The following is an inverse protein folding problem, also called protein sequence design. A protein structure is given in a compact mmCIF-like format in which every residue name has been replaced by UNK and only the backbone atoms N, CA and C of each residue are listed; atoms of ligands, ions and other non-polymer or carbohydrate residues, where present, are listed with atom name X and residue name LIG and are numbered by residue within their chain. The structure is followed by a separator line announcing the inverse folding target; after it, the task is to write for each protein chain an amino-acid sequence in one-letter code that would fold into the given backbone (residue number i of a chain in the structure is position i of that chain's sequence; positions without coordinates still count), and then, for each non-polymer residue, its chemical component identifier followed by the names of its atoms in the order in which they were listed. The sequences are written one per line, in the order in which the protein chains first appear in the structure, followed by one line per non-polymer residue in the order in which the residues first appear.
data_IF_747897156369
#
_entry.id   IF_747897156369
#
_cell.length_a   1.000
_cell.length_b   1.000
_cell.length_c   1.000
_cell.angle_alpha   90.00
_cell.angle_beta   90.00
_cell.angle_gamma   90.00
#
_symmetry.space_group_name_H-M   'P 1'
#
loop_
_entity.id
_entity.type
_entity.pdbx_description
1 polymer ?
#
# COMPACT_ATOMS: atom_id res chain seq x y z
N UNK A 1 11.98 -12.57 1.67
CA UNK A 1 13.53 -11.74 1.84
C UNK A 1 12.54 -10.44 1.91
N UNK A 2 13.48 -10.01 3.87
CA UNK A 2 13.25 -9.05 4.28
C UNK A 2 14.32 -7.82 3.58
N UNK A 3 13.78 -6.76 3.88
CA UNK A 3 14.78 -5.90 3.13
C UNK A 3 15.64 -5.14 4.56
N UNK A 4 16.87 -5.00 3.77
CA UNK A 4 18.06 -5.24 5.23
C UNK A 4 17.52 -3.80 6.36
N UNK A 5 18.28 -3.97 7.72
CA UNK A 5 17.56 -3.02 8.31
C UNK A 5 17.68 -1.41 7.91
N UNK A 6 18.52 -1.52 7.50
CA UNK A 6 18.93 0.04 6.76
C UNK A 6 18.05 0.73 5.81
N UNK A 7 16.95 0.15 5.08
CA UNK A 7 16.03 0.34 4.21
C UNK A 7 15.22 1.52 5.28
N UNK A 8 14.90 1.83 6.04
CA UNK A 8 14.14 2.14 6.83
C UNK A 8 14.82 3.98 6.88
N UNK A 9 15.88 4.06 7.00
CA UNK A 9 16.80 4.99 7.30
C UNK A 9 17.28 5.46 6.04
N UNK A 10 17.31 5.09 5.01
CA UNK A 10 17.91 5.80 4.01
C UNK A 10 16.49 6.25 3.28
N UNK A 11 15.94 5.85 3.76
CA UNK A 11 13.94 6.07 3.38
C UNK A 11 13.38 7.35 4.19
N UNK A 12 14.22 7.32 5.37
CA UNK A 12 14.24 8.66 6.05
C UNK A 12 15.30 9.82 5.14
N UNK A 13 15.93 9.05 5.00
CA UNK A 13 17.01 10.73 4.44
C UNK A 13 16.49 10.79 2.62
N UNK A 14 15.86 10.05 2.00
CA UNK A 14 15.25 10.68 0.87
C UNK A 14 14.25 11.22 0.93
N UNK A 15 13.20 10.80 1.87
CA UNK A 15 12.23 11.87 2.37
C UNK A 15 12.47 13.08 3.08
N UNK A 16 13.68 13.00 3.50
CA UNK A 16 13.91 14.15 4.64
C UNK A 16 14.68 15.75 3.23
N UNK A 17 14.94 14.54 2.23
CA UNK A 17 15.18 15.29 1.07
C UNK A 17 14.07 15.84 0.25
N UNK A 18 13.05 15.02 -0.10
CA UNK A 18 12.24 15.64 -0.90
C UNK A 18 11.11 16.52 0.25
N UNK A 19 10.86 16.01 1.09
CA UNK A 19 9.83 16.88 2.20
C UNK A 19 10.71 17.34 3.44
N UNK A 20 11.89 18.53 2.60
CA UNK A 20 12.27 19.24 4.00
C UNK A 20 11.54 19.84 5.25
N UNK A 21 11.81 19.44 6.51
CA UNK A 21 10.59 19.87 7.27
C UNK A 21 9.65 19.04 7.69
N UNK A 22 9.47 18.28 7.10
CA UNK A 22 8.11 17.11 7.53
C UNK A 22 8.76 16.39 8.83
N UNK A 23 9.72 16.22 9.42
CA UNK A 23 10.66 15.89 10.58
C UNK A 23 9.94 14.55 10.33
N UNK A 24 9.76 13.44 9.55
CA UNK A 24 9.35 12.00 9.55
C UNK A 24 10.30 11.31 10.22
N UNK A 25 9.81 10.60 11.16
CA UNK A 25 10.83 9.76 11.87
C UNK A 25 10.86 7.96 11.31
N UNK A 26 11.93 7.27 10.84
CA UNK A 26 11.99 6.23 10.29
C UNK A 26 11.22 5.22 11.26
N UNK A 27 11.46 5.43 12.58
CA UNK A 27 10.76 4.44 13.37
C UNK A 27 9.64 5.47 14.65
N UNK A 28 8.71 5.03 15.37
CA UNK A 28 7.53 4.13 14.65
C UNK A 28 6.73 4.36 13.42
N UNK A 29 7.16 5.81 13.30
CA UNK A 29 5.85 6.68 12.18
C UNK A 29 6.43 5.95 10.86
N UNK A 30 7.26 6.18 10.20
CA UNK A 30 7.44 5.44 8.84
C UNK A 30 7.33 3.89 8.45
N UNK A 31 7.93 3.15 9.59
CA UNK A 31 7.62 1.77 9.36
C UNK A 31 5.92 1.28 9.70
N UNK A 32 5.18 2.31 10.81
CA UNK A 32 4.21 1.57 10.49
C UNK A 32 3.10 2.04 8.84
N UNK A 33 3.31 3.13 8.58
CA UNK A 33 2.90 3.63 7.21
C UNK A 33 3.69 2.78 5.75
N UNK A 34 4.90 2.17 5.90
CA UNK A 34 4.77 1.38 5.05
C UNK A 34 4.02 -0.26 5.07
N UNK A 35 3.82 -0.61 6.12
CA UNK A 35 3.40 -1.65 6.66
C UNK A 35 1.83 -1.62 5.90
N UNK A 36 1.46 -0.34 6.67
CA UNK A 36 -0.01 -0.71 5.69
C UNK A 36 0.03 -0.58 4.36
N UNK A 37 0.70 0.03 3.94
CA UNK A 37 0.80 0.61 2.31
C UNK A 37 1.28 -0.94 1.76
N UNK A 38 2.07 -1.64 2.21
CA UNK A 38 2.12 -3.06 1.60
C UNK A 38 1.05 -3.87 1.79
N UNK A 39 0.25 -3.79 2.52
CA UNK A 39 -1.00 -4.90 3.15
C UNK A 39 -1.90 -4.10 1.95
N UNK A 40 -2.13 -2.45 1.59
CA UNK A 40 -3.37 -2.31 1.34
C UNK A 40 -3.31 -2.31 -0.02
N UNK A 41 -1.71 -2.55 -0.74
CA UNK A 41 -0.96 -2.90 -1.67
C UNK A 41 -1.31 -4.07 -2.18
N UNK A 42 -1.35 -5.55 -1.39
CA UNK A 42 -1.60 -6.64 -1.51
C UNK A 42 -3.12 -7.00 -1.70
N UNK A 43 -3.77 -6.10 -1.12
CA UNK A 43 -5.44 -6.09 -0.95
C UNK A 43 -5.87 -5.79 -2.70
N UNK A 44 -4.77 -4.72 -3.27
CA UNK A 44 -5.60 -3.81 -4.63
C UNK A 44 -5.02 -5.06 -5.25
N UNK A 45 -3.65 -5.35 -5.42
CA UNK A 45 -3.28 -6.16 -6.29
C UNK A 45 -3.71 -7.39 -6.39
N UNK A 46 -4.26 -7.81 -5.43
CA UNK A 46 -5.19 -9.94 -5.37
C UNK A 46 -6.88 -9.11 -6.12
N UNK A 47 -7.36 -8.34 -5.72
CA UNK A 47 -8.38 -7.87 -6.64
C UNK A 47 -8.09 -7.36 -7.93
N UNK A 48 -7.02 -6.98 -8.85
CA UNK A 48 -6.66 -6.51 -10.11
C UNK A 48 -6.23 -8.30 -10.50
N UNK A 49 -5.55 -8.86 -10.06
CA UNK A 49 -4.82 -10.36 -10.36
C UNK A 49 -5.90 -11.60 -10.61
N UNK A 50 -7.51 -11.19 -9.68
CA UNK A 50 -8.14 -12.03 -10.23
C UNK A 50 -7.59 -13.70 -8.95
N UNK A 51 -7.07 -12.91 -8.03
CA UNK A 51 -6.41 -14.41 -7.13
C UNK A 51 -7.48 -14.48 -5.83
N UNK A 52 -7.08 -13.73 -4.80
CA UNK A 52 -8.19 -14.29 -3.33
C UNK A 52 -9.08 -12.89 -3.29
N UNK A 53 -9.69 -11.57 -4.22
CA UNK A 53 -10.19 -11.23 -4.04
C UNK A 53 -11.13 -11.44 -5.26
N UNK A 54 -11.24 -12.43 -6.23
CA UNK A 54 -11.80 -12.84 -7.59
C UNK A 54 -13.26 -11.82 -7.91
N UNK A 55 -13.79 -11.98 -6.88
CA UNK A 55 -15.60 -10.91 -6.95
C UNK A 55 -15.31 -9.55 -7.39
N UNK A 56 -14.30 -8.97 -6.35
CA UNK A 56 -13.99 -7.50 -6.49
C UNK A 56 -13.15 -7.02 -7.61
N UNK A 57 -13.60 -6.21 -8.62
CA UNK A 57 -13.25 -5.42 -9.62
C UNK A 57 -12.58 -4.26 -10.11
N UNK A 58 -12.14 -3.60 -10.54
CA UNK A 58 -11.69 -1.90 -10.71
C UNK A 58 -12.55 -1.26 -12.06
N UNK A 59 -13.24 -0.44 -11.67
CA UNK A 59 -14.48 0.40 -13.21
C UNK A 59 -13.08 1.36 -13.00
N UNK A 60 -12.78 1.42 -14.12
CA UNK A 60 -11.89 2.55 -14.94
C UNK A 60 -12.30 3.59 -14.97
N UNK A 61 -13.66 3.62 -16.10
CA UNK A 61 -14.42 4.66 -16.21
C UNK A 61 -15.02 5.67 -15.04
N UNK A 62 -15.63 4.36 -13.58
CA UNK A 62 -16.09 5.21 -12.53
C UNK A 62 -15.15 5.42 -11.66
N UNK A 63 -13.95 5.10 -11.83
CA UNK A 63 -13.00 4.87 -10.64
C UNK A 63 -13.14 4.72 -9.38
N UNK A 64 -13.83 3.29 -8.94
CA UNK A 64 -14.67 2.86 -7.84
C UNK A 64 -14.29 1.45 -8.09
N UNK A 65 -14.63 0.74 -7.23
CA UNK A 65 -14.91 -0.99 -6.78
C UNK A 65 -15.60 -1.32 -6.99
N UNK A 66 -15.59 -2.36 -7.81
CA UNK A 66 -17.34 -3.29 -8.27
C UNK A 66 -17.13 -4.71 -7.60
N UNK A 67 -18.50 -5.18 -7.77
CA UNK A 67 -18.64 -6.68 -7.14
C UNK A 67 -19.62 -6.83 -7.84
N UNK A 68 -19.71 -8.38 -7.89
CA UNK A 68 -20.90 -8.89 -8.68
C UNK A 68 -21.62 -9.23 -7.75
N UNK A 69 -23.38 -9.41 -7.51
CA UNK A 69 -24.31 -9.46 -6.79
C UNK A 69 -24.12 -10.80 -6.28
N UNK A 70 -23.75 -11.69 -6.50
CA UNK A 70 -23.43 -13.22 -5.62
C UNK A 70 -22.43 -13.17 -4.76
N UNK A 71 -21.44 -11.93 -4.78
CA UNK A 71 -20.19 -11.83 -3.56
C UNK A 71 -21.36 -11.49 -2.45
N UNK A 72 -22.52 -10.77 -2.57
CA UNK A 72 -23.13 -10.01 -0.89
C UNK A 72 -24.00 -11.47 -0.33
N UNK A 73 -24.27 -12.75 -1.48
CA UNK A 73 -25.11 -13.41 -0.94
C UNK A 73 -24.50 -14.19 0.11
#
# INVERSE_FOLDING_TARGET
MGFKASYLNELERMLEKVLPHAMLKAKPKLESRIRTLKRDWTIVYDMLSGKDNSGFGWNEHRQMVVVEDVVWN
#
